data_IF_376813820621
#
_entry.id   IF_376813820621
#
_cell.length_a   1.000
_cell.length_b   1.000
_cell.length_c   1.000
_cell.angle_alpha   90.00
_cell.angle_beta   90.00
_cell.angle_gamma   90.00
#
_symmetry.space_group_name_H-M   'P 1'
#
loop_
_entity.id
_entity.type
_entity.pdbx_description
1 polymer ?
#
# COMPACT_ATOMS: atom_id res chain seq x y z
N UNK A 1 1.29 -42.95 11.63
CA UNK A 1 -0.08 -42.44 12.06
C UNK A 1 -0.22 -40.89 12.09
N UNK A 2 -1.03 -39.98 11.82
CA UNK A 2 -0.64 -38.46 11.39
C UNK A 2 -1.22 -38.06 12.81
N UNK A 3 -0.58 -37.05 13.01
CA UNK A 3 -0.59 -36.19 14.58
C UNK A 3 -2.04 -35.68 13.81
N UNK A 4 -3.32 -35.45 14.79
CA UNK A 4 -4.18 -34.26 14.99
C UNK A 4 -3.94 -32.73 15.41
N UNK A 5 -2.65 -32.34 15.66
CA UNK A 5 -2.68 -31.17 16.03
C UNK A 5 -2.04 -30.55 14.94
N UNK A 6 -1.93 -30.61 13.95
CA UNK A 6 -0.83 -29.61 12.56
C UNK A 6 -2.19 -29.26 11.88
N UNK A 7 -3.54 -29.27 12.17
CA UNK A 7 -4.32 -28.79 12.01
C UNK A 7 -4.88 -27.80 12.49
N UNK A 8 -4.84 -25.92 12.15
CA UNK A 8 -5.64 -25.04 12.13
C UNK A 8 -4.69 -23.65 12.90
N UNK A 9 -3.43 -24.11 12.89
CA UNK A 9 -2.39 -22.51 13.75
C UNK A 9 -2.24 -21.61 12.37
N UNK A 10 -3.39 -21.16 11.44
CA UNK A 10 -3.50 -19.79 10.90
C UNK A 10 -2.83 -19.08 11.09
N UNK A 11 -1.35 -18.64 11.49
CA UNK A 11 -0.54 -17.76 12.15
C UNK A 11 -1.07 -16.23 11.48
N UNK A 12 -1.95 -15.64 12.32
CA UNK A 12 -2.39 -14.49 11.28
C UNK A 12 -1.41 -13.62 11.14
N UNK A 13 -1.17 -13.30 10.09
CA UNK A 13 -0.13 -11.96 9.85
C UNK A 13 -0.20 -11.03 11.03
N UNK A 14 1.04 -10.87 11.33
CA UNK A 14 1.30 -9.52 12.65
C UNK A 14 1.37 -8.33 11.75
N UNK A 15 -0.46 -8.17 11.54
CA UNK A 15 -0.23 -6.57 10.67
C UNK A 15 -0.12 -5.42 11.47
N UNK A 16 1.64 -5.08 11.39
CA UNK A 16 1.85 -4.26 12.40
C UNK A 16 1.24 -2.91 12.22
N UNK A 17 1.09 -2.03 12.99
CA UNK A 17 -0.34 -0.75 13.47
C UNK A 17 0.18 0.00 12.62
N UNK A 18 0.84 0.55 12.06
CA UNK A 18 1.03 1.15 10.87
C UNK A 18 0.66 0.84 9.37
N UNK A 19 0.74 -0.75 8.66
CA UNK A 19 0.65 -0.68 7.89
C UNK A 19 -1.71 -0.81 7.96
N UNK A 20 -1.82 -1.29 8.97
CA UNK A 20 -3.13 -1.15 9.13
C UNK A 20 -4.06 0.49 9.08
N UNK A 21 -3.25 1.22 9.72
CA UNK A 21 -3.14 2.95 9.32
C UNK A 21 -2.84 3.06 8.03
N UNK A 22 -1.88 2.64 7.27
CA UNK A 22 -1.84 3.12 5.92
C UNK A 22 -3.41 2.10 5.18
N UNK A 23 -3.83 1.26 5.43
CA UNK A 23 -4.79 0.80 4.63
C UNK A 23 -5.99 1.77 5.16
N UNK A 24 -5.94 1.86 6.05
CA UNK A 24 -7.46 2.84 6.46
C UNK A 24 -7.13 3.73 5.91
N UNK A 25 -6.24 4.58 5.62
CA UNK A 25 -5.59 6.07 5.30
C UNK A 25 -6.02 6.02 3.40
N UNK A 26 -6.13 5.00 3.09
CA UNK A 26 -6.14 4.89 1.50
C UNK A 26 -7.44 4.11 1.37
N UNK A 27 -8.39 3.76 2.45
CA UNK A 27 -9.86 3.32 1.92
C UNK A 27 -10.69 4.60 2.10
N UNK A 28 -9.79 5.21 3.17
CA UNK A 28 -10.80 7.00 3.37
C UNK A 28 -10.26 7.72 2.35
N UNK A 29 -9.35 7.86 1.32
CA UNK A 29 -9.12 8.55 0.96
C UNK A 29 -9.82 8.53 -0.31
N UNK A 30 -10.03 6.81 -0.69
CA UNK A 30 -10.97 6.20 -2.01
C UNK A 30 -12.14 6.92 -1.70
N UNK A 31 -12.76 6.39 -0.31
CA UNK A 31 -14.53 7.00 -0.30
C UNK A 31 -14.09 9.12 0.08
N UNK A 32 -13.15 9.61 -0.27
CA UNK A 32 -13.44 10.87 -0.23
C UNK A 32 -13.16 11.10 -1.62
N UNK A 33 -12.57 10.33 -2.39
CA UNK A 33 -12.62 10.46 -3.61
C UNK A 33 -13.64 10.17 -4.64
N UNK A 34 -15.11 9.52 -3.71
CA UNK A 34 -16.21 9.04 -4.55
C UNK A 34 -16.88 10.47 -5.20
N UNK A 35 -16.60 11.36 -4.26
CA UNK A 35 -17.15 12.92 -4.88
C UNK A 35 -18.84 12.97 -5.26
N UNK A 36 -19.34 12.54 -4.04
CA UNK A 36 -21.08 12.74 -4.12
C UNK A 36 -21.25 14.02 -3.46
N UNK A 37 -20.09 14.39 -2.32
CA UNK A 37 -21.05 15.66 -1.96
C UNK A 37 -21.20 17.08 -2.11
N UNK A 38 -20.59 17.20 -3.21
CA UNK A 38 -19.79 18.55 -3.79
C UNK A 38 -20.36 18.70 -5.38
N UNK A 39 -21.24 18.17 -5.53
CA UNK A 39 -21.60 17.93 -7.34
C UNK A 39 -22.66 19.26 -8.00
N UNK A 40 -22.84 19.72 -6.62
CA UNK A 40 -23.77 20.98 -7.16
C UNK A 40 -23.05 22.64 -6.36
N UNK A 41 -22.04 22.17 -5.67
CA UNK A 41 -21.57 23.78 -5.99
C UNK A 41 -20.61 24.19 -6.36
N UNK A 42 -20.77 24.99 -7.63
CA UNK A 42 -19.72 25.55 -8.64
C UNK A 42 -19.28 26.83 -8.10
N UNK A 43 -19.87 27.20 -6.72
CA UNK A 43 -19.50 28.54 -6.13
C UNK A 43 -18.96 27.80 -4.38
N UNK A 44 -17.98 28.83 -3.97
CA UNK A 44 -16.90 29.42 -4.40
C UNK A 44 -15.61 29.05 -4.99
N UNK A 45 -15.45 29.76 -6.19
CA UNK A 45 -14.38 29.29 -6.71
C UNK A 45 -12.59 29.87 -6.23
N UNK A 46 -11.79 28.58 -6.23
CA UNK A 46 -10.88 28.75 -5.50
C UNK A 46 -9.77 29.65 -6.59
N UNK A 47 -8.90 30.44 -5.86
CA UNK A 47 -7.76 31.20 -6.69
C UNK A 47 -8.47 31.85 -7.74
N UNK A 48 -9.55 32.39 -8.61
CA UNK A 48 -10.62 33.10 -8.84
C UNK A 48 -10.60 32.61 -10.38
N UNK A 49 -10.35 31.26 -11.03
CA UNK A 49 -10.31 30.33 -11.60
C UNK A 49 -10.74 28.78 -12.00
N UNK A 50 -10.55 28.21 -10.22
CA UNK A 50 -11.04 26.94 -10.69
C UNK A 50 -11.96 26.53 -9.44
N UNK A 51 -12.69 25.51 -9.28
CA UNK A 51 -14.03 24.90 -8.62
C UNK A 51 -13.61 24.49 -7.44
N UNK A 52 -13.99 25.00 -6.28
CA UNK A 52 -13.68 24.01 -4.80
C UNK A 52 -13.51 22.72 -5.17
N UNK A 53 -14.68 21.75 -6.02
CA UNK A 53 -14.49 20.34 -6.53
C UNK A 53 -12.82 19.96 -6.97
N UNK A 54 -12.62 20.67 -7.84
CA UNK A 54 -11.60 20.69 -8.69
C UNK A 54 -10.49 20.43 -7.34
N UNK A 55 -10.05 21.85 -6.89
CA UNK A 55 -9.41 22.18 -5.95
C UNK A 55 -9.30 20.79 -5.13
N UNK A 56 -10.32 20.30 -4.23
CA UNK A 56 -10.64 19.16 -3.42
C UNK A 56 -10.08 17.86 -4.03
N UNK A 57 -10.22 17.21 -5.81
CA UNK A 57 -9.36 16.55 -6.43
C UNK A 57 -7.79 16.46 -6.38
N UNK A 58 -7.59 17.50 -6.69
CA UNK A 58 -6.35 17.83 -6.77
C UNK A 58 -5.55 17.73 -5.25
N UNK A 59 -6.15 18.38 -4.43
CA UNK A 59 -5.51 17.66 -2.63
C UNK A 59 -5.85 16.39 -2.32
N UNK A 60 -6.45 15.25 -2.92
CA UNK A 60 -7.06 14.38 -2.68
C UNK A 60 -5.55 13.83 -3.61
N UNK A 61 -5.39 13.63 -4.80
CA UNK A 61 -3.91 13.51 -5.54
C UNK A 61 -2.72 13.57 -5.17
N UNK A 62 -2.62 14.92 -4.65
CA UNK A 62 -1.15 14.91 -3.54
C UNK A 62 -1.22 13.79 -2.41
N UNK A 63 -2.45 14.04 -1.49
CA UNK A 63 -2.61 13.27 -0.17
C UNK A 63 -2.06 11.36 -0.63
N UNK A 64 -2.92 10.84 -1.68
CA UNK A 64 -2.47 10.06 -2.06
C UNK A 64 -1.23 9.54 -2.13
N UNK A 65 -0.70 10.58 -3.22
CA UNK A 65 0.76 10.92 -3.40
C UNK A 65 1.86 10.17 -1.92
N UNK A 66 1.34 11.01 -1.00
CA UNK A 66 1.70 10.99 0.20
C UNK A 66 1.82 9.69 0.85
N UNK A 67 0.62 8.98 1.00
CA UNK A 67 -0.06 7.86 1.64
C UNK A 67 1.05 7.14 1.06
N UNK A 68 1.16 6.76 -0.50
CA UNK A 68 1.75 6.15 -1.01
C UNK A 68 3.26 5.90 -0.70
N UNK A 69 3.57 7.22 -0.61
CA UNK A 69 5.41 7.19 0.10
C UNK A 69 5.40 6.98 1.28
N UNK A 70 4.31 7.07 2.37
CA UNK A 70 4.31 6.27 4.02
C UNK A 70 4.57 4.90 3.97
N UNK A 71 3.69 4.54 2.45
CA UNK A 71 3.06 2.62 2.57
C UNK A 71 4.62 2.28 1.96
N UNK A 72 5.33 2.73 1.11
CA UNK A 72 6.63 1.92 1.00
C UNK A 72 7.57 2.47 1.85
N UNK A 73 7.85 3.10 2.32
CA UNK A 73 8.60 3.75 3.16
C UNK A 73 8.63 2.62 4.95
N UNK A 74 6.99 2.70 5.23
CA UNK A 74 7.02 1.51 6.12
C UNK A 74 5.82 0.57 6.29
N UNK A 75 5.51 0.33 5.03
CA UNK A 75 4.79 -1.08 4.98
C UNK A 75 5.90 -2.28 3.83
N UNK A 76 7.11 -1.65 3.20
CA UNK A 76 7.78 -2.54 2.55
C UNK A 76 8.37 -3.94 3.20
N UNK A 77 8.00 -4.99 3.07
CA UNK A 77 8.82 -5.79 3.34
C UNK A 77 10.33 -6.11 3.51
N UNK A 78 11.11 -6.11 3.95
CA UNK A 78 12.35 -6.68 4.55
C UNK A 78 13.17 -7.73 3.58
N UNK A 79 12.38 -9.29 3.65
CA UNK A 79 11.88 -10.30 3.61
C UNK A 79 12.17 -10.52 2.38
N UNK A 80 12.00 -8.95 1.46
CA UNK A 80 12.37 -9.32 -0.39
C UNK A 80 13.99 -9.53 -0.32
N UNK A 81 14.81 -9.06 0.35
CA UNK A 81 16.11 -8.48 0.26
C UNK A 81 16.51 -9.91 0.62
N UNK A 82 16.11 -10.84 1.42
CA UNK A 82 16.75 -12.39 1.75
C UNK A 82 16.11 -13.08 0.61
N UNK A 83 15.35 -13.23 -0.47
CA UNK A 83 14.39 -14.26 -1.39
C UNK A 83 15.59 -13.86 -2.67
N UNK A 84 16.17 -12.29 -2.66
CA UNK A 84 16.96 -12.12 -3.86
C UNK A 84 18.55 -12.84 -3.70
N UNK A 85 18.81 -12.68 -1.89
CA UNK A 85 20.21 -13.34 -2.01
C UNK A 85 20.20 -14.60 -2.51
N UNK A 86 19.02 -15.30 -1.57
CA UNK A 86 19.19 -16.91 -1.28
C UNK A 86 18.76 -17.05 -3.57
N UNK A 87 18.36 -16.94 -4.22
CA UNK A 87 18.13 -17.41 -5.33
C UNK A 87 19.21 -16.72 -6.44
N UNK A 88 20.27 -15.75 -5.86
CA UNK A 88 21.59 -15.39 -6.58
C UNK A 88 22.59 -16.54 -6.36
N UNK A 89 23.13 -17.47 -4.61
CA UNK A 89 23.48 -18.47 -4.41
C UNK A 89 23.09 -19.64 -5.06
N UNK A 90 21.70 -19.93 -5.47
CA UNK A 90 21.39 -20.73 -5.25
C UNK A 90 21.72 -21.05 -7.71
N UNK A 91 21.43 -19.88 -7.98
CA UNK A 91 21.70 -19.59 -9.08
C UNK A 91 23.81 -20.05 -9.79
N UNK A 92 24.00 -19.30 -8.86
CA UNK A 92 25.95 -19.38 -8.86
C UNK A 92 26.25 -20.58 -8.60
N UNK A 93 25.69 -21.23 -7.49
CA UNK A 93 25.68 -23.12 -7.26
C UNK A 93 26.08 -24.36 -8.51
N UNK A 94 24.50 -23.34 -8.77
CA UNK A 94 23.99 -24.45 -10.26
C UNK A 94 25.31 -24.32 -11.45
N UNK A 95 26.02 -23.53 -11.72
CA UNK A 95 26.89 -22.97 -12.43
C UNK A 95 28.29 -23.41 -12.18
N UNK A 96 28.59 -23.71 -11.24
CA UNK A 96 29.85 -23.73 -10.63
C UNK A 96 29.80 -25.41 -10.49
N UNK A 97 28.76 -26.29 -10.46
CA UNK A 97 28.75 -28.00 -10.72
C UNK A 97 28.35 -28.18 -11.95
N UNK A 98 28.53 -27.25 -12.98
CA UNK A 98 28.26 -27.69 -14.44
C UNK A 98 29.42 -27.22 -15.28
N UNK A 99 30.27 -26.97 -14.79
CA UNK A 99 31.56 -26.86 -15.09
C UNK A 99 32.43 -27.71 -15.02
#
# INVERSE_FOLDING_TARGET
MRNPEDSTTFKRPETGIMRILVIVLILLLAILHHDWWWWDAKEPLVLGFMPIGLAWHAGISLAAGLVGLVAVKFCWPDHLDEEEETGKAEADAGKEEAS
#
